data_IF_664431190942
#
_entry.id   IF_664431190942
#
_cell.length_a   1.000
_cell.length_b   1.000
_cell.length_c   1.000
_cell.angle_alpha   90.00
_cell.angle_beta   90.00
_cell.angle_gamma   90.00
#
_symmetry.space_group_name_H-M   'P 1'
#
loop_
_entity.id
_entity.type
_entity.pdbx_description
1 polymer ?
#
# COMPACT_ATOMS: atom_id res chain seq x y z
N UNK A 1 -15.78 -16.78 -15.23
CA UNK A 1 -15.59 -15.38 -15.13
C UNK A 1 -16.99 -15.15 -16.36
N UNK A 2 -17.70 -14.08 -16.20
CA UNK A 2 -18.57 -13.82 -16.88
C UNK A 2 -18.33 -12.66 -17.77
N UNK A 3 -17.57 -11.92 -17.16
CA UNK A 3 -16.57 -10.82 -17.70
C UNK A 3 -14.74 -10.83 -17.26
N UNK A 4 -14.37 -9.88 -17.91
CA UNK A 4 -13.24 -9.89 -17.92
C UNK A 4 -12.66 -8.56 -18.34
N UNK A 5 -11.90 -7.28 -17.87
CA UNK A 5 -11.02 -6.10 -18.34
C UNK A 5 -9.57 -6.57 -18.06
N UNK A 6 -9.18 -5.88 -18.90
CA UNK A 6 -7.91 -5.00 -18.47
C UNK A 6 -7.13 -4.78 -17.18
N UNK A 7 -8.26 -4.69 -15.92
CA UNK A 7 -7.56 -4.30 -14.61
C UNK A 7 -7.84 -5.52 -14.14
N UNK A 8 -8.78 -6.67 -14.29
CA UNK A 8 -8.74 -7.92 -13.28
C UNK A 8 -7.76 -8.54 -13.08
N UNK A 9 -7.29 -8.75 -12.03
CA UNK A 9 -6.23 -9.59 -11.11
C UNK A 9 -6.23 -10.34 -10.84
N UNK A 10 -5.81 -11.47 -10.61
CA UNK A 10 -6.34 -12.70 -10.09
C UNK A 10 -5.03 -13.36 -9.62
N UNK A 11 -4.97 -13.83 -8.18
CA UNK A 11 -3.74 -14.57 -6.89
C UNK A 11 -4.17 -16.14 -7.59
N UNK A 12 -2.95 -17.11 -7.73
CA UNK A 12 -3.36 -18.13 -7.85
C UNK A 12 -2.23 -19.05 -6.33
N UNK A 13 -2.64 -19.51 -5.30
CA UNK A 13 -1.81 -20.35 -4.58
C UNK A 13 -1.72 -21.98 -5.23
N UNK A 14 -0.37 -22.20 -5.64
CA UNK A 14 0.27 -23.15 -5.89
C UNK A 14 0.82 -24.52 -4.63
N UNK A 15 0.44 -25.72 -4.88
CA UNK A 15 0.77 -26.89 -3.95
C UNK A 15 1.99 -27.71 -5.02
N UNK A 16 2.55 -28.65 -4.14
CA UNK A 16 3.72 -29.46 -4.38
C UNK A 16 2.83 -30.92 -4.37
N UNK A 17 2.69 -31.03 -5.75
CA UNK A 17 2.30 -32.96 -5.73
C UNK A 17 2.93 -33.39 -5.79
N UNK A 18 4.40 -33.29 -6.56
CA UNK A 18 5.26 -34.15 -7.00
C UNK A 18 7.03 -33.05 -6.58
N UNK A 19 8.35 -33.60 -6.50
CA UNK A 19 9.08 -32.95 -6.54
C UNK A 19 9.82 -32.44 -8.08
N UNK A 20 10.40 -31.10 -7.59
CA UNK A 20 10.58 -30.48 -9.27
C UNK A 20 12.05 -30.76 -9.70
N UNK A 21 12.16 -30.74 -11.11
CA UNK A 21 13.35 -31.16 -11.11
C UNK A 21 14.35 -29.71 -11.42
N UNK A 22 15.27 -29.20 -10.95
CA UNK A 22 16.24 -28.38 -11.32
C UNK A 22 16.33 -28.01 -12.45
N UNK A 23 16.91 -28.94 -13.47
CA UNK A 23 17.53 -28.76 -14.81
C UNK A 23 16.38 -27.94 -15.60
N UNK A 24 15.15 -29.03 -15.41
CA UNK A 24 13.80 -28.71 -16.42
C UNK A 24 13.39 -27.33 -15.97
N UNK A 25 12.97 -26.50 -14.64
CA UNK A 25 12.12 -25.75 -14.21
C UNK A 25 10.92 -26.06 -13.92
N UNK A 26 9.86 -25.21 -14.24
CA UNK A 26 8.28 -25.16 -14.12
C UNK A 26 8.02 -24.13 -14.75
N UNK A 27 7.42 -24.63 -16.14
CA UNK A 27 6.59 -23.74 -16.59
C UNK A 27 5.22 -23.50 -16.46
N UNK A 28 4.70 -22.56 -16.01
CA UNK A 28 3.24 -21.98 -15.80
C UNK A 28 2.66 -21.44 -17.16
N UNK A 29 1.76 -22.48 -17.49
CA UNK A 29 0.88 -21.78 -18.70
C UNK A 29 -1.08 -21.25 -17.96
N UNK A 30 -1.05 -19.95 -18.70
CA UNK A 30 -2.20 -19.23 -18.24
C UNK A 30 -3.07 -19.57 -19.27
N UNK A 31 -4.13 -20.36 -19.79
CA UNK A 31 -4.90 -19.87 -20.98
C UNK A 31 -6.17 -19.56 -20.86
N UNK A 32 -6.44 -18.37 -21.19
CA UNK A 32 -7.86 -17.43 -21.02
C UNK A 32 -9.02 -18.00 -22.98
N UNK A 33 -9.99 -18.61 -22.42
CA UNK A 33 -10.54 -18.28 -23.55
C UNK A 33 -11.76 -17.07 -23.48
N UNK A 34 -12.12 -16.41 -24.60
CA UNK A 34 -12.90 -15.36 -24.26
C UNK A 34 -13.70 -14.98 -25.59
N UNK A 35 -14.47 -14.61 -25.32
CA UNK A 35 -15.62 -13.81 -26.47
C UNK A 35 -15.29 -12.26 -26.81
N UNK A 36 -14.45 -12.06 -28.13
CA UNK A 36 -14.67 -10.17 -28.25
C UNK A 36 -15.84 -9.32 -28.40
N UNK A 37 -15.70 -8.33 -27.90
CA UNK A 37 -17.12 -7.01 -28.16
C UNK A 37 -17.43 -7.13 -29.69
N UNK A 38 -16.25 -8.04 -30.45
CA UNK A 38 -16.82 -7.85 -32.06
C UNK A 38 -17.69 -9.60 -32.08
N UNK A 39 -17.76 -10.41 -31.41
CA UNK A 39 -18.56 -11.65 -30.84
C UNK A 39 -17.07 -12.85 -31.90
N UNK A 40 -16.04 -12.29 -31.67
CA UNK A 40 -15.27 -13.44 -32.04
C UNK A 40 -14.71 -14.32 -30.62
N UNK A 41 -14.68 -15.78 -30.84
CA UNK A 41 -13.98 -16.41 -30.32
C UNK A 41 -12.29 -16.23 -30.54
N UNK A 42 -11.57 -15.79 -28.93
CA UNK A 42 -10.01 -15.34 -29.51
C UNK A 42 -9.49 -16.71 -28.04
N UNK A 43 -8.61 -17.10 -28.22
CA UNK A 43 -7.66 -17.56 -27.11
C UNK A 43 -6.30 -16.69 -26.70
N UNK A 44 -6.24 -16.51 -25.77
CA UNK A 44 -4.86 -15.74 -24.97
C UNK A 44 -3.94 -16.56 -24.00
N UNK A 45 -3.08 -16.73 -24.36
CA UNK A 45 -2.16 -17.83 -23.39
C UNK A 45 -0.67 -17.29 -23.26
N UNK A 46 -0.58 -16.86 -21.86
CA UNK A 46 0.69 -16.50 -21.47
C UNK A 46 1.42 -17.40 -20.73
N UNK A 47 3.02 -17.79 -21.05
CA UNK A 47 3.70 -18.79 -20.61
C UNK A 47 4.63 -18.31 -19.53
N UNK A 48 5.10 -18.67 -18.78
CA UNK A 48 5.94 -18.08 -18.15
C UNK A 48 7.01 -19.24 -17.45
N UNK A 49 8.23 -19.49 -17.87
CA UNK A 49 9.57 -20.18 -17.31
C UNK A 49 10.09 -19.61 -16.27
N UNK A 50 10.02 -20.31 -14.76
CA UNK A 50 10.13 -20.32 -13.32
C UNK A 50 11.57 -21.37 -13.64
N UNK A 51 12.65 -21.04 -12.74
CA UNK A 51 13.66 -21.87 -12.41
C UNK A 51 13.51 -22.46 -11.17
N UNK A 52 13.89 -23.39 -11.14
CA UNK A 52 13.90 -24.30 -9.73
C UNK A 52 15.42 -24.13 -8.76
N UNK A 53 15.20 -24.08 -7.50
CA UNK A 53 16.54 -24.38 -6.62
C UNK A 53 16.28 -25.21 -5.78
N UNK A 54 17.32 -26.09 -5.19
CA UNK A 54 17.38 -26.93 -3.83
C UNK A 54 17.69 -26.22 -2.59
N UNK A 55 18.48 -24.81 -2.76
CA UNK A 55 18.63 -23.65 -2.36
C UNK A 55 17.81 -23.01 -1.81
N UNK A 56 17.55 -22.70 -0.53
CA UNK A 56 16.90 -21.79 0.37
C UNK A 56 16.78 -20.67 -0.22
N UNK A 57 18.10 -20.28 -0.17
CA UNK A 57 18.85 -18.89 -0.06
C UNK A 57 17.99 -18.24 -2.06
N UNK A 58 18.31 -19.22 -2.73
CA UNK A 58 17.62 -18.52 -4.12
C UNK A 58 16.09 -18.45 -4.04
N UNK A 59 15.43 -18.95 -3.53
CA UNK A 59 14.03 -18.65 -3.49
C UNK A 59 13.89 -17.20 -2.55
N UNK A 60 14.79 -17.12 -1.33
CA UNK A 60 14.44 -15.48 -1.45
C UNK A 60 15.26 -14.72 -1.59
N UNK A 61 15.77 -14.91 -2.63
CA UNK A 61 16.11 -13.39 -3.53
C UNK A 61 15.19 -13.80 -4.97
N UNK A 62 14.98 -14.43 -4.93
CA UNK A 62 13.96 -14.13 -6.22
C UNK A 62 12.49 -13.79 -5.74
N UNK A 63 12.16 -13.42 -4.37
CA UNK A 63 11.30 -13.12 -3.88
C UNK A 63 10.45 -11.83 -4.28
N UNK A 64 9.77 -11.02 -4.46
CA UNK A 64 9.22 -9.80 -4.66
C UNK A 64 7.81 -9.52 -3.25
N UNK A 65 8.45 -8.35 -2.68
CA UNK A 65 7.65 -8.32 -1.61
C UNK A 65 6.03 -7.56 -2.15
N UNK A 66 5.99 -6.90 -3.36
CA UNK A 66 4.60 -6.28 -3.38
C UNK A 66 3.61 -7.76 -4.13
N UNK A 67 4.13 -8.47 -5.01
CA UNK A 67 3.53 -9.65 -5.33
C UNK A 67 3.34 -10.40 -4.08
N UNK A 68 4.11 -10.60 -2.77
CA UNK A 68 3.40 -11.05 -1.50
C UNK A 68 2.18 -11.05 -1.05
N UNK A 69 2.53 -9.17 -1.09
CA UNK A 69 1.58 -8.78 -0.66
C UNK A 69 0.31 -8.41 -1.12
N UNK A 70 0.42 -8.65 -2.44
CA UNK A 70 -1.07 -8.57 -3.29
C UNK A 70 -0.99 -10.10 -3.25
N UNK A 71 -1.12 -11.49 -3.06
CA UNK A 71 -1.48 -12.33 -2.92
C UNK A 71 -2.26 -12.29 -1.28
N UNK A 72 -0.93 -11.97 -0.43
CA UNK A 72 -1.52 -12.37 0.68
C UNK A 72 -3.04 -11.14 1.62
N UNK A 73 -3.15 -10.32 0.46
CA UNK A 73 -4.11 -9.40 0.52
C UNK A 73 -5.37 -9.79 -0.28
N UNK A 74 -4.91 -10.72 -1.26
CA UNK A 74 -6.04 -11.29 -1.72
C UNK A 74 -6.73 -12.60 -1.01
N UNK A 75 -6.04 -13.17 -0.84
CA UNK A 75 -6.51 -14.73 0.33
C UNK A 75 -6.99 -14.20 1.30
N UNK A 76 -6.46 -13.08 2.02
CA UNK A 76 -7.34 -12.62 3.51
C UNK A 76 -8.30 -11.88 3.49
N UNK A 77 -8.85 -11.01 2.19
CA UNK A 77 -10.12 -10.45 1.80
C UNK A 77 -10.76 -11.44 1.19
N UNK A 78 -10.81 -12.53 0.81
CA UNK A 78 -11.39 -13.35 0.72
C UNK A 78 -11.83 -14.36 1.62
N UNK A 79 -10.99 -14.83 2.55
CA UNK A 79 -11.24 -15.35 3.78
C UNK A 79 -11.76 -14.49 4.64
N UNK A 80 -12.01 -13.57 4.88
CA UNK A 80 -12.90 -12.48 6.06
C UNK A 80 -14.42 -13.33 5.74
N UNK A 81 -15.02 -13.80 4.09
CA UNK A 81 -16.49 -13.85 4.51
C UNK A 81 -16.47 -14.97 5.47
N UNK A 82 -15.68 -15.95 5.57
CA UNK A 82 -15.56 -17.14 6.00
C UNK A 82 -15.26 -17.25 7.38
N UNK A 83 -14.16 -16.43 7.94
CA UNK A 83 -13.38 -16.83 8.72
C UNK A 83 -12.65 -15.56 9.76
N UNK A 84 -13.20 -15.71 10.99
CA UNK A 84 -13.03 -14.18 12.44
C UNK A 84 -11.49 -13.55 11.69
N UNK A 85 -11.54 -12.48 11.60
CA UNK A 85 -10.91 -11.42 11.45
C UNK A 85 -9.53 -11.46 12.26
N UNK A 86 -9.69 -12.24 13.49
CA UNK A 86 -8.61 -11.47 14.25
C UNK A 86 -7.79 -13.19 14.23
N UNK A 87 -7.90 -14.18 13.39
CA UNK A 87 -7.71 -15.27 13.09
C UNK A 87 -6.82 -15.29 11.53
N UNK A 88 -7.16 -14.66 10.88
CA UNK A 88 -6.61 -13.91 9.57
C UNK A 88 -5.60 -13.00 9.86
N UNK A 89 -5.37 -12.25 10.80
CA UNK A 89 -4.59 -11.18 11.07
C UNK A 89 -3.20 -11.64 12.26
N UNK A 90 -3.77 -12.61 12.79
CA UNK A 90 -2.46 -13.50 13.45
C UNK A 90 -2.36 -14.73 12.49
N UNK A 91 -2.47 -15.01 11.63
CA UNK A 91 -2.08 -16.07 10.56
C UNK A 91 -0.84 -15.74 9.45
N UNK A 92 -1.47 -14.11 9.43
CA UNK A 92 -0.48 -13.19 8.55
C UNK A 92 0.78 -13.03 9.43
N UNK A 93 0.62 -12.59 10.96
CA UNK A 93 1.65 -12.63 11.18
C UNK A 93 2.20 -13.53 11.66
N UNK A 94 1.92 -15.00 11.90
CA UNK A 94 2.77 -16.42 11.86
C UNK A 94 3.36 -16.48 10.94
N UNK A 95 2.50 -16.62 9.32
CA UNK A 95 3.18 -16.91 8.55
C UNK A 95 4.72 -15.95 7.81
N UNK A 96 4.27 -14.93 8.29
CA UNK A 96 5.92 -13.84 8.19
C UNK A 96 6.79 -14.03 9.41
N UNK A 97 6.46 -14.70 10.45
CA UNK A 97 7.50 -14.87 11.38
C UNK A 97 8.22 -16.25 11.22
N UNK A 98 7.34 -17.07 10.35
CA UNK A 98 7.72 -18.42 9.94
C UNK A 98 8.65 -18.58 9.07
N UNK A 99 8.36 -17.39 8.08
CA UNK A 99 9.14 -17.22 6.88
C UNK A 99 10.37 -16.42 6.98
N UNK A 100 10.69 -15.16 8.06
CA UNK A 100 11.63 -14.78 8.26
C UNK A 100 12.82 -15.80 9.76
N UNK A 101 11.94 -16.46 10.14
CA UNK A 101 12.77 -17.20 11.34
C UNK A 101 13.43 -18.64 10.45
N UNK A 102 12.83 -19.01 9.66
CA UNK A 102 13.19 -20.20 8.52
C UNK A 102 14.56 -19.17 7.07
N UNK A 103 14.40 -18.17 7.14
CA UNK A 103 15.58 -17.17 6.65
C UNK A 103 16.61 -17.06 7.27
N UNK A 104 16.52 -16.93 8.85
CA UNK A 104 17.46 -16.82 9.62
C UNK A 104 18.40 -18.15 9.79
N UNK A 105 17.65 -19.14 10.08
CA UNK A 105 18.43 -20.34 10.43
C UNK A 105 19.47 -20.90 9.46
N UNK A 106 18.56 -20.80 7.99
CA UNK A 106 18.66 -21.48 7.10
C UNK A 106 19.64 -20.71 5.82
N UNK A 107 19.68 -19.61 5.93
CA UNK A 107 20.28 -18.75 4.68
C UNK A 107 21.40 -17.35 5.49
N UNK A 108 21.11 -17.04 7.12
CA UNK A 108 22.06 -16.22 7.59
C UNK A 108 23.62 -16.81 7.94
N UNK A 109 24.61 -15.82 7.91
CA UNK A 109 25.76 -16.22 8.30
C UNK A 109 25.32 -16.45 9.90
N UNK A 110 26.23 -17.43 10.26
CA UNK A 110 25.96 -17.96 11.65
C UNK A 110 27.15 -16.57 13.01
N UNK A 111 26.99 -15.54 12.03
CA UNK A 111 27.71 -14.51 12.98
C UNK A 111 26.77 -13.52 13.39
N UNK A 112 25.71 -13.54 13.13
CA UNK A 112 24.75 -12.59 13.44
C UNK A 112 24.42 -12.91 14.40
N UNK A 113 24.59 -11.70 15.80
CA UNK A 113 24.10 -11.54 17.06
C UNK A 113 22.55 -11.77 17.09
N UNK A 114 21.96 -12.16 17.80
CA UNK A 114 20.65 -12.59 18.36
C UNK A 114 19.61 -11.71 18.67
N UNK A 115 20.44 -10.09 18.89
CA UNK A 115 19.86 -8.94 19.12
C UNK A 115 19.24 -8.39 17.95
N UNK A 116 19.85 -8.77 16.28
CA UNK A 116 19.45 -8.27 15.40
C UNK A 116 18.28 -9.16 14.38
N UNK A 117 17.34 -8.55 13.88
CA UNK A 117 16.28 -8.74 12.98
C UNK A 117 17.31 -8.88 11.60
N UNK A 118 16.87 -10.16 11.33
CA UNK A 118 17.45 -10.25 9.77
C UNK A 118 16.16 -10.47 8.67
N UNK A 119 16.57 -9.94 7.63
CA UNK A 119 15.83 -9.73 6.99
C UNK A 119 16.54 -10.04 5.13
N UNK A 120 15.91 -10.73 4.41
CA UNK A 120 16.28 -10.86 2.60
C UNK A 120 15.91 -9.64 2.64
N UNK A 121 17.30 -9.06 1.04
CA UNK A 121 17.43 -7.90 0.77
C UNK A 121 15.94 -7.59 -0.03
N UNK A 122 15.43 -8.76 -0.82
CA UNK A 122 14.60 -7.86 -1.51
C UNK A 122 12.97 -8.28 -0.59
N UNK A 123 12.96 -8.49 0.55
CA UNK A 123 11.73 -8.42 1.58
C UNK A 123 11.56 -7.36 2.98
N UNK A 124 12.72 -6.68 2.62
CA UNK A 124 13.27 -5.52 3.93
C UNK A 124 11.95 -4.70 3.39
N UNK A 125 11.13 -4.48 2.32
CA UNK A 125 9.99 -3.81 2.72
C UNK A 125 8.24 -4.86 3.08
N UNK A 126 8.64 -5.80 3.14
CA UNK A 126 7.68 -6.88 3.55
C UNK A 126 6.94 -6.54 4.70
N UNK A 127 8.03 -6.46 5.70
CA UNK A 127 7.66 -6.16 6.81
C UNK A 127 5.69 -4.87 7.11
N UNK A 128 6.24 -4.01 6.47
CA UNK A 128 5.38 -2.61 6.66
C UNK A 128 4.60 -2.58 5.99
N UNK A 129 4.26 -3.47 4.82
CA UNK A 129 3.32 -3.71 3.61
C UNK A 129 2.25 -4.43 4.67
N UNK A 130 3.03 -5.55 4.97
CA UNK A 130 2.26 -6.43 6.12
C UNK A 130 1.12 -6.18 7.25
N UNK A 131 2.36 -5.24 7.98
CA UNK A 131 2.01 -4.52 9.30
C UNK A 131 0.73 -3.55 8.68
N UNK A 132 0.50 -2.91 7.32
CA UNK A 132 -0.33 -2.25 6.88
C UNK A 132 -1.86 -2.94 6.05
N UNK A 133 -1.42 -3.94 5.87
CA UNK A 133 -2.56 -4.75 5.46
C UNK A 133 -3.35 -5.48 6.95
N UNK A 134 -2.59 -6.06 7.70
CA UNK A 134 -3.05 -5.94 8.65
C UNK A 134 -3.90 -4.76 9.94
N UNK A 135 -3.72 -3.46 9.48
CA UNK A 135 -4.42 -2.40 9.58
C UNK A 135 -5.39 -1.83 8.65
N UNK A 136 -5.88 -2.43 8.37
CA UNK A 136 -6.77 -2.52 6.85
C UNK A 136 -8.13 -2.29 7.19
N UNK A 137 -8.65 -1.16 7.12
CA UNK A 137 -10.47 -1.18 7.33
C UNK A 137 -11.31 -2.50 7.32
N UNK A 138 -10.81 -3.29 6.29
CA UNK A 138 -11.46 -4.66 6.00
C UNK A 138 -11.30 -5.93 7.30
N UNK A 139 -9.69 -5.57 7.49
CA UNK A 139 -9.23 -6.55 8.56
C UNK A 139 -9.43 -5.80 10.00
N UNK A 140 -9.32 -4.75 10.37
CA UNK A 140 -9.95 -4.39 11.63
C UNK A 140 -11.17 -4.47 11.82
N UNK A 141 -11.61 -4.55 13.27
CA UNK A 141 -12.77 -4.65 13.66
C UNK A 141 -13.32 -3.24 13.36
N UNK A 142 -14.57 -2.87 12.59
CA UNK A 142 -14.73 -1.30 12.22
C UNK A 142 -15.46 -1.12 13.22
N UNK A 143 -14.77 -0.28 14.08
CA UNK A 143 -15.62 0.68 15.13
C UNK A 143 -15.61 1.76 14.49
N UNK A 144 -14.97 2.49 13.59
CA UNK A 144 -15.58 3.68 12.38
C UNK A 144 -15.86 3.53 11.06
N UNK A 145 -16.23 2.17 10.45
CA UNK A 145 -16.59 2.38 9.29
C UNK A 145 -17.72 1.24 8.85
N UNK A 146 -18.64 1.73 8.13
CA UNK A 146 -19.69 0.92 8.19
C UNK A 146 -19.66 -0.80 7.24
N UNK A 147 -20.13 -1.41 7.64
CA UNK A 147 -20.15 -2.68 6.74
C UNK A 147 -19.69 -2.78 5.42
N UNK A 148 -20.74 -1.67 4.67
CA UNK A 148 -20.87 -1.13 3.29
C UNK A 148 -19.87 -0.60 2.54
N UNK A 149 -18.64 0.41 3.58
CA UNK A 149 -17.95 1.35 2.96
C UNK A 149 -16.54 -0.20 3.30
N UNK A 150 -16.49 -1.31 4.14
CA UNK A 150 -15.38 -1.90 3.96
C UNK A 150 -15.88 -3.28 3.30
N UNK A 151 -16.97 -3.62 2.76
CA UNK A 151 -17.14 -4.78 1.70
C UNK A 151 -16.90 -3.41 -0.35
N UNK A 152 -17.21 -2.68 0.42
CA UNK A 152 -16.85 -1.42 -1.28
C UNK A 152 -15.49 -1.78 -1.12
N UNK A 153 -14.91 -1.08 -0.03
CA UNK A 153 -13.44 -1.48 -0.23
C UNK A 153 -12.65 -2.78 -0.23
N UNK A 154 -12.79 -4.01 -0.08
CA UNK A 154 -12.84 -5.10 -0.31
C UNK A 154 -12.91 -5.43 -1.63
N UNK A 155 -14.08 -5.22 -2.44
CA UNK A 155 -14.34 -5.26 -4.00
C UNK A 155 -13.39 -4.59 -4.82
N UNK A 156 -12.70 -2.89 -4.16
CA UNK A 156 -12.05 -2.76 -5.03
C UNK A 156 -10.37 -3.15 -4.95
N UNK A 157 -10.50 -3.21 -4.10
CA UNK A 157 -8.49 -4.14 -3.72
C UNK A 157 -8.45 -5.34 -4.09
N UNK A 158 -9.45 -6.33 -4.13
CA UNK A 158 -9.07 -7.55 -4.63
C UNK A 158 -9.21 -7.42 -6.07
N UNK A 159 -9.72 -6.25 -6.50
CA UNK A 159 -9.54 -6.41 -8.51
C UNK A 159 -8.05 -5.80 -8.72
N UNK A 160 -7.53 -5.49 -7.53
CA UNK A 160 -5.83 -4.40 -7.95
C UNK A 160 -4.87 -5.00 -8.36
N UNK A 161 -3.97 -4.46 -9.45
CA UNK A 161 -2.87 -5.60 -9.65
C UNK A 161 -1.83 -5.19 -8.86
N UNK A 162 -0.66 -5.45 -8.96
CA UNK A 162 0.66 -5.42 -7.76
C UNK A 162 1.14 -4.40 -7.25
N UNK A 163 1.33 -3.34 -8.55
CA UNK A 163 1.66 -2.04 -8.35
C UNK A 163 0.82 -1.16 -7.39
N UNK A 164 -0.72 -1.36 -8.09
CA UNK A 164 -1.89 -0.84 -7.12
C UNK A 164 -2.10 -1.17 -5.55
N UNK A 165 -2.11 -2.16 -5.88
CA UNK A 165 -2.11 -2.77 -4.03
C UNK A 165 -1.15 -2.07 -3.67
N UNK A 166 0.00 -1.89 -3.96
CA UNK A 166 1.45 -1.59 -3.09
C UNK A 166 1.05 -0.39 -2.73
N UNK A 167 1.17 0.71 -3.73
CA UNK A 167 0.39 2.18 -3.54
C UNK A 167 -0.66 2.27 -2.73
N UNK A 168 -1.92 1.61 -2.66
CA UNK A 168 -3.25 1.39 -1.62
C UNK A 168 -2.56 0.98 -0.09
N UNK A 169 -1.97 -0.28 0.31
CA UNK A 169 -0.80 0.07 1.58
C UNK A 169 -0.08 0.86 2.25
N UNK A 170 0.98 1.23 0.76
CA UNK A 170 2.07 1.80 0.98
C UNK A 170 1.96 3.47 0.57
N UNK A 171 0.88 4.45 0.33
CA UNK A 171 0.38 5.67 -0.19
C UNK A 171 1.99 6.59 -0.28
N UNK A 172 1.99 7.85 -1.32
CA UNK A 172 2.55 8.95 -1.69
C UNK A 172 2.57 9.60 -0.67
N UNK A 173 3.34 10.43 0.15
CA UNK A 173 2.94 11.07 1.32
C UNK A 173 3.92 12.35 0.43
N UNK A 174 3.45 13.37 -0.41
CA UNK A 174 4.51 14.48 -1.06
C UNK A 174 4.35 15.81 -0.41
N UNK A 175 5.76 16.33 -0.14
CA UNK A 175 5.52 18.07 0.08
C UNK A 175 5.37 18.66 -1.42
N UNK A 176 4.20 19.59 -1.37
CA UNK A 176 4.00 20.48 -1.85
C UNK A 176 4.76 21.30 -2.07
N UNK A 177 5.40 22.10 -3.53
CA UNK A 177 6.79 22.94 -3.01
C UNK A 177 5.97 24.20 -2.85
N UNK A 178 5.82 24.96 -1.95
CA UNK A 178 5.82 26.26 -1.59
C UNK A 178 6.93 27.06 -1.97
N UNK A 179 6.72 27.77 -3.11
CA UNK A 179 7.94 29.20 -3.02
C UNK A 179 9.07 28.98 -4.13
N UNK A 180 8.98 28.09 -5.20
CA UNK A 180 10.10 27.46 -6.39
C UNK A 180 9.96 28.44 -7.34
N UNK A 181 10.76 28.70 -8.01
CA UNK A 181 10.78 29.87 -9.17
C UNK A 181 10.33 29.01 -10.27
N UNK A 182 8.99 29.64 -11.10
CA UNK A 182 8.21 29.46 -11.98
C UNK A 182 8.76 29.03 -13.50
N UNK A 183 9.71 28.76 -13.49
CA UNK A 183 10.68 28.76 -14.54
C UNK A 183 11.04 26.69 -14.84
N UNK A 184 10.59 25.90 -14.14
CA UNK A 184 10.99 24.24 -14.33
C UNK A 184 9.48 23.78 -13.81
N UNK A 185 9.39 22.78 -14.49
CA UNK A 185 7.80 21.65 -14.14
C UNK A 185 7.59 21.78 -12.43
N UNK A 186 7.17 21.75 -11.96
CA UNK A 186 6.84 21.05 -10.23
C UNK A 186 8.15 20.02 -9.61
N UNK A 187 9.11 20.30 -9.49
CA UNK A 187 9.95 19.21 -8.35
C UNK A 187 9.58 19.01 -7.57
N UNK A 188 7.95 17.83 -7.69
CA UNK A 188 7.76 17.39 -6.48
C UNK A 188 9.06 17.07 -5.70
N UNK A 189 8.76 17.19 -4.36
CA UNK A 189 9.92 16.98 -3.06
C UNK A 189 9.50 15.71 -2.91
N UNK A 190 10.91 15.08 -2.26
CA UNK A 190 10.80 13.61 -2.78
C UNK A 190 9.89 13.05 -1.62
N UNK A 191 9.37 11.49 -1.58
CA UNK A 191 8.11 11.41 -1.32
C UNK A 191 9.56 11.02 -0.05
N UNK A 192 8.11 11.12 1.18
CA UNK A 192 8.35 11.30 2.42
C UNK A 192 7.54 10.08 3.21
N UNK A 193 8.33 9.34 4.50
CA UNK A 193 7.63 7.92 5.24
C UNK A 193 5.84 8.83 5.58
N UNK A 194 5.39 7.47 5.57
CA UNK A 194 4.11 7.46 5.95
C UNK A 194 3.79 7.78 7.22
N UNK A 195 4.73 8.41 8.55
CA UNK A 195 4.23 8.60 9.53
C UNK A 195 3.92 10.31 10.15
N UNK A 196 3.46 10.37 10.99
CA UNK A 196 3.67 11.87 11.75
C UNK A 196 4.84 12.40 11.77
N UNK A 197 5.77 11.73 12.52
CA UNK A 197 7.08 12.05 12.69
C UNK A 197 8.02 13.07 11.32
N UNK A 198 7.77 12.87 10.23
CA UNK A 198 7.72 13.18 8.88
C UNK A 198 7.09 14.32 8.46
N UNK A 199 5.98 14.61 9.05
CA UNK A 199 5.50 16.27 8.86
C UNK A 199 5.84 17.40 9.39
N UNK A 200 6.27 18.22 8.51
CA UNK A 200 6.45 19.74 8.67
C UNK A 200 4.66 20.34 8.63
N UNK A 201 4.59 20.62 9.96
CA UNK A 201 3.23 21.83 10.18
C UNK A 201 3.41 22.85 9.34
N UNK A 202 4.37 23.69 9.06
CA UNK A 202 4.31 24.78 8.35
C UNK A 202 4.42 24.31 6.54
N UNK A 203 4.29 23.08 6.37
CA UNK A 203 4.32 22.19 4.87
C UNK A 203 3.10 21.92 4.74
N UNK A 204 2.11 22.00 3.00
CA UNK A 204 1.43 21.19 2.12
C UNK A 204 1.45 19.96 2.18
N UNK A 205 1.20 19.13 2.35
CA UNK A 205 1.41 17.55 2.28
C UNK A 205 -0.12 17.32 1.05
N UNK A 206 0.51 16.25 -0.01
CA UNK A 206 -0.52 15.24 -1.23
C UNK A 206 -0.04 14.14 -0.62
N UNK A 207 -1.28 13.75 -0.27
CA UNK A 207 -0.69 12.02 -0.17
C UNK A 207 -1.82 11.58 -1.28
N UNK A 208 -1.19 10.86 -1.74
CA UNK A 208 -1.75 10.35 -3.26
C UNK A 208 -1.91 8.68 -2.81
N UNK A 209 -2.35 7.91 -3.67
CA UNK A 209 -2.60 6.50 -3.46
C UNK A 209 -3.99 6.32 -4.47
N UNK A 210 -3.99 4.79 -5.10
CA UNK A 210 -5.27 4.09 -5.98
C UNK A 210 -6.38 4.77 -5.62
N UNK A 211 -6.88 4.92 -4.54
CA UNK A 211 -8.39 5.37 -3.67
C UNK A 211 -8.65 6.89 -3.21
N UNK A 212 -7.28 7.31 -3.14
CA UNK A 212 -7.30 8.34 -2.02
C UNK A 212 -6.43 9.61 -2.56
N UNK A 213 -7.08 10.99 -2.35
CA UNK A 213 -6.34 11.72 -2.78
C UNK A 213 -6.82 13.36 -2.13
N UNK A 214 -5.68 13.13 -0.78
CA UNK A 214 -5.60 13.84 0.59
C UNK A 214 -4.92 14.84 0.33
N UNK A 215 -5.24 16.50 0.67
CA UNK A 215 -4.42 17.62 0.78
C UNK A 215 -4.62 18.05 2.33
N UNK A 216 -3.25 17.19 3.17
CA UNK A 216 -2.69 17.75 4.48
C UNK A 216 -2.45 19.36 4.44
N UNK A 217 -2.90 20.30 5.41
CA UNK A 217 -2.28 21.62 5.45
C UNK A 217 -2.26 21.87 7.23
N UNK A 218 -1.31 22.13 7.18
CA UNK A 218 0.05 22.19 8.85
C UNK A 218 -0.61 23.15 9.20
N UNK A 219 -0.45 23.54 10.42
CA UNK A 219 -0.84 24.49 11.20
C UNK A 219 -0.40 26.01 10.99
N UNK A 220 0.98 25.93 11.05
CA UNK A 220 1.68 26.76 10.54
C UNK A 220 2.25 26.91 8.86
N UNK A 221 1.44 26.42 8.16
CA UNK A 221 1.28 27.30 6.62
C UNK A 221 1.45 28.57 6.32
N UNK A 222 2.22 29.09 5.70
CA UNK A 222 2.12 30.91 5.77
C UNK A 222 1.01 31.31 5.02
N UNK A 223 0.53 32.20 5.37
CA UNK A 223 -0.64 32.89 4.62
C UNK A 223 -0.72 32.92 3.17
N UNK A 224 0.82 33.23 2.27
CA UNK A 224 0.94 33.47 1.22
C UNK A 224 0.21 32.26 0.52
N UNK A 225 0.38 31.05 0.92
CA UNK A 225 -0.02 29.79 0.42
C UNK A 225 -1.50 29.38 0.36
N UNK A 226 -1.96 29.83 1.57
CA UNK A 226 -3.44 29.57 1.37
C UNK A 226 -3.75 30.35 0.86
N UNK A 227 -3.83 32.08 0.69
CA UNK A 227 -4.57 32.84 -0.28
C UNK A 227 -4.05 32.59 -1.59
N UNK A 228 -2.91 31.83 -1.92
CA UNK A 228 -3.01 31.76 -3.67
C UNK A 228 -3.42 30.06 -3.97
N UNK A 229 -3.59 29.21 -2.93
CA UNK A 229 -4.24 27.87 -2.85
C UNK A 229 -6.23 28.00 -2.69
N UNK A 230 -6.08 28.67 -1.93
CA UNK A 230 -7.47 28.33 -1.28
C UNK A 230 -8.32 30.15 -1.38
N UNK A 231 -7.53 30.92 -1.77
CA UNK A 231 -8.36 32.27 -1.82
C UNK A 231 -8.68 32.56 0.12
N UNK A 232 -7.96 32.54 1.04
CA UNK A 232 -8.18 32.45 2.21
C UNK A 232 -7.10 32.77 2.52
N UNK A 233 -7.78 34.33 3.78
CA UNK A 233 -6.39 34.92 4.78
C UNK A 233 -6.02 34.10 6.12
N UNK A 234 -6.91 33.03 6.53
CA UNK A 234 -6.90 32.30 7.69
C UNK A 234 -7.28 31.04 7.44
N UNK A 235 -6.40 30.07 8.21
CA UNK A 235 -6.72 28.65 7.86
C UNK A 235 -8.00 28.31 8.85
N UNK A 236 -8.20 29.13 9.77
CA UNK A 236 -9.90 28.64 10.37
C UNK A 236 -11.07 28.80 9.44
N UNK A 237 -10.98 29.60 8.29
CA UNK A 237 -11.88 29.33 7.13
C UNK A 237 -12.03 28.37 6.48
N UNK A 238 -10.78 27.36 6.50
CA UNK A 238 -10.73 26.37 5.32
C UNK A 238 -12.05 25.29 5.83
N UNK A 239 -12.59 25.07 5.04
CA UNK A 239 -13.55 23.57 4.63
C UNK A 239 -12.47 22.82 5.00
N UNK A 240 -12.45 22.01 6.16
CA UNK A 240 -12.13 20.35 5.80
C UNK A 240 -13.30 19.62 5.12
N UNK A 241 -12.83 18.17 4.71
CA UNK A 241 -13.43 17.41 3.64
C UNK A 241 -13.50 17.61 2.20
N UNK A 242 -14.72 17.01 1.41
CA UNK A 242 -14.30 16.54 0.21
C UNK A 242 -14.51 18.06 -0.43
N UNK A 243 -13.58 18.51 -0.62
CA UNK A 243 -13.03 20.09 -1.85
C UNK A 243 -13.05 20.35 -2.85
N UNK A 244 -13.42 20.72 -3.95
CA UNK A 244 -12.73 21.50 -5.33
C UNK A 244 -11.88 22.32 -4.60
N UNK A 245 -10.64 22.41 -5.62
CA UNK A 245 -9.61 23.38 -5.18
C UNK A 245 -10.72 24.98 -6.40
N UNK A 246 -10.27 26.26 -5.86
CA UNK A 246 -10.75 26.96 -6.71
C UNK A 246 -9.92 27.19 -7.67
N UNK A 247 -10.30 27.66 -8.93
CA UNK A 247 -9.51 28.31 -10.07
C UNK A 247 -9.40 29.54 -9.97
N UNK A 248 -7.58 29.69 -9.31
CA UNK A 248 -7.24 30.91 -9.27
C UNK A 248 -5.93 30.95 -10.18
N UNK A 249 -6.13 32.17 -10.85
CA UNK A 249 -4.93 32.79 -11.87
C UNK A 249 -3.59 33.42 -11.59
N UNK A 250 -2.66 31.93 -10.42
CA UNK A 250 -1.60 32.12 -10.19
C UNK A 250 -0.61 30.77 -10.21
N UNK A 251 0.36 30.55 -10.60
CA UNK A 251 1.55 29.80 -10.53
C UNK A 251 1.08 28.65 -9.85
N UNK A 252 1.25 28.88 -8.65
CA UNK A 252 0.68 27.61 -7.69
C UNK A 252 -0.51 27.11 -7.53
N UNK A 253 -1.17 27.35 -7.77
CA UNK A 253 -2.75 26.98 -7.95
C UNK A 253 -2.78 26.55 -9.69
N UNK A 254 -2.81 26.75 -10.27
CA UNK A 254 -2.24 25.97 -11.86
C UNK A 254 -1.56 25.09 -11.40
N UNK A 255 -0.21 24.87 -10.99
CA UNK A 255 0.53 23.55 -11.05
C UNK A 255 -0.38 22.81 -9.85
N UNK A 256 -0.61 23.34 -9.09
CA UNK A 256 -1.46 22.24 -8.20
C UNK A 256 -2.38 21.39 -8.44
N UNK A 257 -3.71 22.01 -9.34
CA UNK A 257 -4.29 21.99 -10.44
C UNK A 257 -3.95 20.83 -10.98
N UNK A 258 -2.79 21.20 -12.01
CA UNK A 258 -2.19 20.20 -13.01
C UNK A 258 -1.63 19.14 -12.67
N UNK A 259 -1.19 19.40 -11.34
CA UNK A 259 -0.31 17.89 -10.89
C UNK A 259 -1.71 16.99 -10.46
N UNK A 260 -2.71 17.95 -9.80
CA UNK A 260 -3.84 16.43 -8.83
C UNK A 260 -4.70 16.40 -10.52
N UNK A 261 -5.03 16.55 -11.61
CA UNK A 261 -5.55 16.27 -12.68
C UNK A 261 -4.48 15.16 -13.22
N UNK A 262 -3.49 15.16 -13.44
CA UNK A 262 -2.32 14.38 -13.85
C UNK A 262 -2.33 12.89 -13.18
N UNK A 263 -2.24 12.93 -11.85
CA UNK A 263 -2.35 12.15 -10.60
C UNK A 263 -4.05 11.04 -11.32
N UNK A 264 -4.90 12.19 -10.92
CA UNK A 264 -6.13 11.43 -11.21
C UNK A 264 -6.70 11.06 -12.88
N UNK A 265 -5.39 11.57 -13.88
CA UNK A 265 -5.35 10.83 -15.24
C UNK A 265 -4.93 9.59 -15.58
N UNK A 266 -3.71 8.88 -14.10
CA UNK A 266 -3.09 7.86 -13.84
C UNK A 266 -3.76 6.76 -13.18
N UNK A 267 -4.90 7.27 -12.67
CA UNK A 267 -5.93 5.85 -11.36
C UNK A 267 -6.82 5.98 -12.80
N UNK A 268 -7.08 4.28 -12.29
CA UNK A 268 -8.49 3.61 -12.74
C UNK A 268 -9.38 4.40 -12.05
N UNK A 269 -9.75 4.64 -10.93
CA UNK A 269 -10.92 5.33 -10.09
C UNK A 269 -10.69 6.62 -10.41
N UNK A 270 -11.56 7.76 -10.44
CA UNK A 270 -11.15 9.30 -10.29
C UNK A 270 -11.65 9.86 -8.47
N UNK A 271 -10.69 9.94 -8.14
CA UNK A 271 -10.51 10.78 -6.68
C UNK A 271 -11.22 12.17 -6.26
N UNK A 272 -12.11 12.16 -5.95
CA UNK A 272 -12.04 13.31 -5.00
C UNK A 272 -11.35 14.03 -4.28
N UNK A 273 -10.76 15.04 -4.23
CA UNK A 273 -9.68 15.96 -3.28
C UNK A 273 -10.35 15.93 -1.73
N UNK A 274 -9.83 15.58 -1.24
CA UNK A 274 -10.33 15.84 0.18
C UNK A 274 -9.02 16.32 1.11
N UNK A 275 -9.46 17.86 1.65
CA UNK A 275 -9.10 18.69 2.03
C UNK A 275 -8.95 18.58 4.01
N UNK A 276 -7.84 18.55 4.76
CA UNK A 276 -7.77 18.40 5.89
C UNK A 276 -6.66 18.95 6.31
N UNK A 277 -7.06 19.62 7.26
CA UNK A 277 -6.59 21.01 7.99
C UNK A 277 -6.34 19.99 9.37
N UNK A 278 -5.08 20.50 9.88
CA UNK A 278 -4.19 20.07 11.38
C UNK A 278 -4.89 20.47 12.40
N UNK A 279 -5.76 19.18 13.15
CA UNK A 279 -6.04 19.59 14.78
C UNK A 279 -7.03 19.58 14.09
N UNK A 280 -8.34 19.58 13.27
CA UNK A 280 -9.48 19.49 12.54
C UNK A 280 -9.95 17.81 12.66
N UNK A 281 -11.64 17.58 13.04
CA UNK A 281 -11.98 16.11 13.31
C UNK A 281 -11.97 15.18 11.98
N UNK A 282 -11.54 15.85 10.68
CA UNK A 282 -11.02 15.17 9.43
C UNK A 282 -9.61 14.56 9.49
N UNK A 283 -8.97 15.17 10.31
CA UNK A 283 -7.09 14.67 10.54
C UNK A 283 -6.84 13.23 10.59
N UNK A 284 -7.85 12.65 10.99
CA UNK A 284 -8.53 11.06 11.11
C UNK A 284 -7.89 10.15 10.26
N UNK A 285 -8.56 11.25 8.99
CA UNK A 285 -8.35 10.48 7.85
C UNK A 285 -7.07 10.44 7.21
N UNK A 286 -6.16 11.69 7.39
CA UNK A 286 -4.67 11.20 7.73
C UNK A 286 -4.38 10.24 8.27
N UNK A 287 -4.65 10.16 9.56
CA UNK A 287 -3.54 9.12 10.66
C UNK A 287 -4.39 7.45 9.95
N UNK A 288 -5.18 7.71 9.64
CA UNK A 288 -5.09 6.02 9.11
C UNK A 288 -4.28 5.49 7.67
N UNK A 289 -3.63 6.85 6.75
CA UNK A 289 -2.90 6.70 6.05
C UNK A 289 -1.37 6.75 6.73
N UNK A 290 -1.24 7.19 7.97
CA UNK A 290 0.28 7.10 8.20
C UNK A 290 0.45 5.46 8.14
N UNK A 291 0.53 4.98 7.54
CA UNK A 291 0.64 3.55 7.68
C UNK A 291 1.76 2.89 9.02
N UNK A 292 3.22 3.74 8.91
CA UNK A 292 3.80 3.70 10.27
C UNK A 292 3.46 3.75 11.62
N UNK A 293 2.79 4.45 11.93
CA UNK A 293 2.09 4.76 13.37
C UNK A 293 1.23 3.73 13.76
N UNK A 294 1.27 3.73 14.79
CA UNK A 294 -0.35 3.17 15.53
C UNK A 294 -1.66 4.00 14.84
N UNK A 295 -2.22 2.77 14.77
CA UNK A 295 -3.49 3.03 13.95
C UNK A 295 -4.63 3.47 14.98
N UNK A 296 -5.26 4.59 14.89
CA UNK A 296 -6.93 4.76 15.60
C UNK A 296 -7.10 3.47 15.54
N UNK A 297 -8.07 2.91 14.38
CA UNK A 297 -8.92 1.82 14.90
C UNK A 297 -7.94 0.31 15.31
N UNK A 298 -7.02 0.81 15.64
CA UNK A 298 -6.14 -0.57 16.49
C UNK A 298 -4.95 -0.72 15.37
N UNK A 299 -4.24 -1.54 16.02
CA UNK A 299 -3.13 -1.99 15.34
C UNK A 299 -1.93 -1.36 16.16
N UNK A 300 -0.61 -2.12 15.55
CA UNK A 300 0.46 -1.60 16.25
C UNK A 300 1.69 -0.58 15.10
N UNK A 301 2.42 -0.16 15.89
CA UNK A 301 3.12 0.41 14.97
C UNK A 301 4.15 -0.02 13.89
N UNK A 302 4.64 0.11 13.03
CA UNK A 302 5.82 -0.33 11.91
C UNK A 302 6.82 -0.91 13.55
N UNK A 303 7.65 -0.08 14.13
CA UNK A 303 8.54 -0.51 15.32
C UNK A 303 8.03 -1.61 15.93
N UNK A 304 6.40 -1.42 16.90
CA UNK A 304 6.19 -2.33 17.26
C UNK A 304 5.92 -4.05 16.86
N UNK A 305 6.01 -3.95 15.53
CA UNK A 305 5.56 -5.06 14.56
C UNK A 305 6.92 -5.68 14.14
N UNK A 306 7.47 -4.70 13.86
CA UNK A 306 9.21 -5.27 14.15
C UNK A 306 9.88 -6.13 14.90
N UNK A 307 9.82 -5.27 16.22
CA UNK A 307 9.81 -6.04 17.71
C UNK A 307 9.40 -7.06 18.10
N UNK A 308 7.79 -7.16 17.55
CA UNK A 308 6.91 -8.85 18.06
C UNK A 308 7.53 -9.52 16.89
N UNK A 309 7.78 -9.25 15.63
CA UNK A 309 8.25 -9.98 14.36
C UNK A 309 9.58 -11.03 15.12
N UNK A 310 10.71 -9.88 15.58
CA UNK A 310 11.84 -10.64 16.20
C UNK A 310 11.76 -11.62 17.06
N UNK A 311 11.03 -10.96 18.26
CA UNK A 311 10.91 -12.13 19.71
C UNK A 311 10.18 -13.35 18.69
N UNK A 312 9.19 -13.60 18.15
CA UNK A 312 8.63 -14.21 17.88
C UNK A 312 9.65 -15.11 16.89
N UNK A 313 9.77 -14.37 15.94
CA UNK A 313 11.01 -15.61 15.19
C UNK A 313 12.01 -16.17 16.01
N UNK A 314 12.76 -15.74 16.91
CA UNK A 314 13.60 -15.97 18.03
C UNK A 314 13.37 -17.33 18.60
N UNK A 315 11.83 -17.31 19.31
CA UNK A 315 11.19 -18.32 20.19
C UNK A 315 11.14 -19.41 18.78
N UNK A 316 10.83 -18.98 17.58
CA UNK A 316 10.11 -20.27 16.69
C UNK A 316 12.32 -21.11 16.51
N UNK A 317 13.06 -20.51 16.89
CA UNK A 317 14.43 -21.44 16.58
C UNK A 317 15.11 -21.94 18.08
N UNK A 318 14.42 -21.52 18.84
CA UNK A 318 14.52 -22.07 20.54
C UNK A 318 13.84 -23.38 20.53
N UNK A 319 12.63 -23.35 19.60
CA UNK A 319 11.69 -25.01 19.49
C UNK A 319 12.29 -25.72 18.48
#
# INVERSE_FOLDING_TARGET
MATLDWRTTLAVELTHSRALDEKRGVVIQTVLSYTSQQGERRTRVHSLSLCCSHHLLDTFCNCQAQTLLTFYCKKMYCAVLERPLQELREELQTEVTESLACYRKHCSSSSVSPGQLVLPQHLKTLPVYLNSLRKSEVLLPGLRSSVHQRLQLRCQVVSMDTKTTAGHFYPLLLPLPVGGDTSSPLSLGEAVRCTAASLDHGVLYLVHGPLVLLLWVGHNVSNTSLVQLFNITCLSTLPSGETKLPVLDNPLSVSVRSLINTLNSQTHYTRKLRVVKQGDSCEEALQRLLVEDKSPNGGASYADFLYHLHVNSIQLLVR
#
